data_IF_353011637529
#
_entry.id   IF_353011637529
#
_cell.length_a   1.000
_cell.length_b   1.000
_cell.length_c   1.000
_cell.angle_alpha   90.00
_cell.angle_beta   90.00
_cell.angle_gamma   90.00
#
_symmetry.space_group_name_H-M   'P 1'
#
loop_
_entity.id
_entity.type
_entity.pdbx_description
1 polymer ?
#
# COMPACT_ATOMS: atom_id res chain seq x y z
N UNK A 1 13.30 0.86 5.53
CA UNK A 1 12.44 1.62 6.05
C UNK A 1 12.05 2.91 5.52
N UNK A 2 13.26 3.05 4.32
CA UNK A 2 13.18 4.22 3.40
C UNK A 2 12.09 3.75 1.98
N UNK A 3 11.91 2.47 2.02
CA UNK A 3 11.09 2.23 0.90
C UNK A 3 9.30 2.93 0.75
N UNK A 4 9.15 3.32 2.06
CA UNK A 4 7.80 3.76 2.21
C UNK A 4 7.71 5.08 2.80
N UNK A 5 8.98 5.56 3.28
CA UNK A 5 9.11 6.76 3.36
C UNK A 5 8.23 7.90 2.63
N UNK A 6 7.71 8.76 2.97
CA UNK A 6 7.44 10.29 2.33
C UNK A 6 8.68 10.58 1.54
N UNK A 7 8.02 11.51 0.01
CA UNK A 7 9.00 12.42 -0.36
C UNK A 7 9.84 13.26 0.40
N UNK A 8 9.00 13.66 1.24
CA UNK A 8 9.45 14.98 2.03
C UNK A 8 10.36 14.55 2.87
N UNK A 9 10.22 13.08 3.79
CA UNK A 9 11.47 12.65 4.45
C UNK A 9 12.75 12.05 3.82
N UNK A 10 12.65 11.73 2.63
CA UNK A 10 13.65 11.74 1.87
C UNK A 10 14.31 13.55 1.40
N UNK A 11 13.52 14.11 1.24
CA UNK A 11 14.25 15.43 1.72
C UNK A 11 14.58 16.17 2.99
N UNK A 12 14.69 15.63 4.24
CA UNK A 12 14.77 16.06 5.60
C UNK A 12 14.11 17.23 5.90
N UNK A 13 12.68 17.32 5.30
CA UNK A 13 11.97 18.27 6.13
C UNK A 13 11.13 17.34 7.12
N UNK A 14 10.49 18.44 8.01
CA UNK A 14 9.59 18.20 8.87
C UNK A 14 9.01 17.16 8.75
N UNK A 15 8.38 15.84 9.70
CA UNK A 15 7.43 15.06 9.33
C UNK A 15 6.65 15.65 9.93
N UNK A 16 5.07 15.07 9.00
CA UNK A 16 4.20 15.71 9.46
C UNK A 16 2.69 14.61 8.84
N UNK A 17 1.47 15.07 9.50
CA UNK A 17 0.36 14.15 9.25
C UNK A 17 0.32 13.55 7.93
N UNK A 18 0.50 14.15 6.79
CA UNK A 18 0.52 13.80 5.32
C UNK A 18 1.60 12.64 4.73
N UNK A 19 2.81 12.66 5.64
CA UNK A 19 3.96 11.63 5.56
C UNK A 19 3.31 10.67 5.77
N UNK A 20 2.52 10.44 6.83
CA UNK A 20 2.35 8.72 7.15
C UNK A 20 0.94 8.60 6.30
N UNK A 21 0.20 9.50 5.94
CA UNK A 21 -0.77 9.17 4.49
C UNK A 21 -0.07 8.65 3.32
N UNK A 22 0.88 9.37 2.97
CA UNK A 22 1.85 9.07 1.69
C UNK A 22 2.46 7.53 1.90
N UNK A 23 2.69 7.32 2.75
CA UNK A 23 3.54 6.18 3.27
C UNK A 23 2.32 5.21 3.38
N UNK A 24 1.86 5.46 3.96
CA UNK A 24 0.19 4.51 3.58
C UNK A 24 -0.21 4.41 2.05
N UNK A 25 -0.18 4.97 1.64
CA UNK A 25 -0.39 4.58 -0.32
C UNK A 25 0.16 4.09 -0.68
N UNK A 26 1.93 4.33 -0.29
CA UNK A 26 2.91 3.48 -0.98
C UNK A 26 2.50 1.76 -0.19
N UNK A 27 2.35 1.63 0.63
CA UNK A 27 2.03 0.31 1.47
C UNK A 27 0.61 -0.47 0.96
N UNK A 28 -0.11 0.13 0.56
CA UNK A 28 -1.46 -0.27 -0.40
C UNK A 28 -0.78 -1.03 -1.50
N UNK A 29 -0.39 0.23 -2.29
CA UNK A 29 0.31 -0.53 -3.45
C UNK A 29 1.15 -1.70 -3.22
N UNK A 30 2.07 -1.82 -2.63
CA UNK A 30 3.02 -2.52 -2.38
C UNK A 30 2.08 -4.01 -2.22
N UNK A 31 0.91 -3.97 -1.54
CA UNK A 31 -0.09 -5.22 -0.85
C UNK A 31 -0.71 -5.47 -2.32
N UNK A 32 -1.04 -4.46 -3.37
CA UNK A 32 -1.48 -4.86 -4.78
C UNK A 32 -0.79 -5.46 -5.79
N UNK A 33 0.29 -5.11 -5.92
CA UNK A 33 1.49 -5.45 -6.63
C UNK A 33 2.87 -6.31 -6.41
N UNK A 34 2.56 -6.47 -5.25
CA UNK A 34 3.20 -7.50 -4.56
C UNK A 34 4.79 -6.22 -4.51
N UNK A 35 5.25 -5.41 -5.11
CA UNK A 35 6.74 -4.95 -4.83
C UNK A 35 6.24 -3.48 -5.42
N UNK A 36 7.18 -2.92 -5.05
CA UNK A 36 7.75 -1.41 -5.17
C UNK A 36 8.19 -0.50 -6.56
N UNK A 37 8.43 -0.16 -7.36
CA UNK A 37 9.38 0.00 -8.90
C UNK A 37 10.81 0.40 -8.00
N UNK A 38 10.73 0.86 -6.73
CA UNK A 38 11.85 1.47 -6.35
C UNK A 38 12.61 0.57 -4.91
N UNK A 39 12.49 -0.89 -4.54
CA UNK A 39 12.35 -1.42 -3.50
C UNK A 39 14.38 -2.06 -3.84
N UNK A 40 14.71 -2.28 -5.10
CA UNK A 40 15.75 -3.15 -5.45
C UNK A 40 16.99 -2.36 -5.48
N UNK A 41 16.74 -0.87 -5.55
CA UNK A 41 17.91 -0.14 -5.77
C UNK A 41 19.28 0.04 -5.21
N UNK A 42 20.51 -0.57 -6.24
CA UNK A 42 21.35 -0.95 -5.41
C UNK A 42 22.32 0.17 -5.48
N UNK A 43 23.16 1.32 -4.55
CA UNK A 43 24.13 2.32 -4.80
C UNK A 43 25.41 2.27 -3.83
N UNK A 44 26.16 2.53 -3.63
CA UNK A 44 27.37 2.44 -3.53
C UNK A 44 27.42 3.08 -2.07
N UNK A 45 26.27 4.33 -1.59
CA UNK A 45 26.56 4.94 -0.12
C UNK A 45 25.01 5.02 0.09
N UNK A 46 24.39 5.26 1.41
CA UNK A 46 23.49 5.23 1.88
C UNK A 46 22.51 6.71 1.39
N UNK A 47 23.43 7.90 1.13
CA UNK A 47 23.52 8.98 1.09
C UNK A 47 22.47 8.89 -0.95
N UNK A 48 23.39 7.69 -1.72
CA UNK A 48 23.02 8.19 -2.70
C UNK A 48 22.09 7.10 -2.98
N UNK A 49 21.78 6.08 -2.36
CA UNK A 49 20.48 5.63 -2.08
C UNK A 49 18.91 5.67 -2.21
N UNK A 50 18.95 6.74 -1.29
CA UNK A 50 18.04 7.78 -1.01
C UNK A 50 17.33 8.82 -1.99
N UNK A 51 18.77 9.44 -2.56
CA UNK A 51 18.32 10.11 -3.76
C UNK A 51 17.77 9.11 -5.29
N UNK A 52 18.78 7.94 -5.16
CA UNK A 52 18.11 6.99 -6.39
C UNK A 52 16.15 6.47 -6.19
N UNK A 53 16.52 6.36 -4.85
CA UNK A 53 14.64 5.75 -4.24
C UNK A 53 13.79 7.25 -4.21
N UNK A 54 14.11 8.46 -4.31
CA UNK A 54 13.43 9.54 -4.38
C UNK A 54 13.32 9.77 -6.01
N UNK A 55 14.19 9.68 -6.67
CA UNK A 55 14.32 10.06 -8.53
C UNK A 55 13.31 9.05 -8.93
N UNK A 56 13.28 7.89 -8.39
CA UNK A 56 12.42 6.32 -9.12
C UNK A 56 10.99 7.00 -8.54
N UNK A 57 10.79 7.03 -7.68
CA UNK A 57 9.73 7.46 -6.50
C UNK A 57 8.75 8.44 -7.52
N UNK A 58 9.53 9.66 -8.02
CA UNK A 58 8.77 10.51 -8.32
C UNK A 58 8.32 10.17 -10.35
N UNK A 59 9.39 9.65 -10.67
CA UNK A 59 9.39 9.05 -11.97
C UNK A 59 8.79 7.99 -12.14
N UNK A 60 8.15 7.14 -10.88
CA UNK A 60 6.97 6.17 -11.39
C UNK A 60 5.74 6.71 -10.59
N UNK A 61 5.34 7.80 -10.34
CA UNK A 61 4.25 8.15 -9.66
C UNK A 61 3.74 8.94 -11.04
N UNK A 62 5.05 9.59 -11.34
CA UNK A 62 4.70 10.09 -13.25
C UNK A 62 3.97 9.19 -13.86
N UNK A 63 4.83 8.45 -14.28
CA UNK A 63 4.68 7.13 -15.36
C UNK A 63 4.31 6.01 -14.30
N UNK A 64 3.35 5.14 -14.61
CA UNK A 64 3.45 3.80 -14.91
C UNK A 64 2.88 3.13 -13.13
N UNK A 65 3.12 3.67 -12.26
CA UNK A 65 2.95 3.00 -10.72
C UNK A 65 1.23 3.04 -10.49
N UNK A 66 0.51 3.73 -11.19
CA UNK A 66 -0.97 3.28 -11.15
C UNK A 66 -1.78 2.81 -12.46
N UNK A 67 -0.84 2.01 -13.08
CA UNK A 67 -1.33 1.54 -14.11
C UNK A 67 -1.83 0.22 -13.82
N UNK A 68 -3.11 -0.22 -14.82
CA UNK A 68 -3.65 -1.39 -14.56
C UNK A 68 -4.16 -2.07 -12.91
N UNK A 69 -4.34 -0.83 -12.49
CA UNK A 69 -4.81 -0.98 -10.76
C UNK A 69 -5.89 0.04 -10.31
N UNK A 70 -6.74 0.34 -9.64
CA UNK A 70 -8.25 1.14 -9.86
C UNK A 70 -7.73 2.50 -9.41
N UNK A 71 -8.51 2.87 -10.04
CA UNK A 71 -8.17 5.09 -10.20
C UNK A 71 -8.14 5.74 -9.14
N UNK A 72 -8.73 4.76 -7.53
CA UNK A 72 -9.02 5.42 -6.58
C UNK A 72 -7.60 5.33 -5.70
N UNK A 73 -6.92 4.47 -6.15
CA UNK A 73 -5.06 4.61 -5.16
C UNK A 73 -4.44 5.61 -6.18
N UNK A 74 -4.46 6.33 -7.36
CA UNK A 74 -4.04 7.33 -8.18
C UNK A 74 -5.00 8.45 -7.14
N UNK A 75 -6.04 8.69 -7.13
CA UNK A 75 -7.23 9.76 -6.41
C UNK A 75 -7.09 9.73 -4.97
N UNK A 76 -6.40 9.25 -4.41
CA UNK A 76 -5.77 9.02 -2.88
C UNK A 76 -4.62 9.32 -2.91
N UNK A 77 -3.49 9.18 -3.63
CA UNK A 77 -1.84 9.84 -3.59
C UNK A 77 -2.31 11.54 -4.40
N UNK A 78 -3.07 11.46 -5.41
CA UNK A 78 -3.31 13.17 -5.65
C UNK A 78 -3.57 13.98 -4.69
N UNK A 79 -4.69 13.77 -3.98
CA UNK A 79 -5.51 14.60 -2.38
C UNK A 79 -3.97 14.03 -1.50
N UNK A 80 -3.55 13.20 -1.42
CA UNK A 80 -2.75 13.68 0.07
C UNK A 80 -1.56 14.66 -0.26
N UNK A 81 -0.92 14.62 -2.04
CA UNK A 81 -0.09 15.60 -1.96
C UNK A 81 -0.56 16.79 -2.06
N UNK A 82 -1.93 17.22 -2.85
CA UNK A 82 -2.36 18.37 -2.04
C UNK A 82 -1.98 19.11 -1.19
N UNK A 83 -2.47 18.42 0.36
CA UNK A 83 -2.37 18.98 1.31
C UNK A 83 -1.15 19.77 1.16
N UNK A 84 -1.71 21.02 1.96
CA UNK A 84 -0.40 21.96 2.41
C UNK A 84 -0.28 21.38 3.59
N UNK A 85 0.95 22.01 4.44
CA UNK A 85 1.64 21.74 5.68
C UNK A 85 0.94 21.66 7.01
N UNK A 86 -0.24 22.52 7.07
CA UNK A 86 -0.95 22.67 7.99
C UNK A 86 -2.39 22.30 7.84
N UNK A 87 -2.57 21.48 6.68
CA UNK A 87 -3.78 21.37 6.30
C UNK A 87 -4.03 19.51 6.99
N UNK A 88 -5.49 19.39 7.61
CA UNK A 88 -5.21 18.06 7.91
C UNK A 88 -6.17 17.08 7.04
N UNK A 89 -5.29 16.09 6.71
CA UNK A 89 -6.56 14.86 5.29
C UNK A 89 -7.75 14.72 5.91
N UNK A 90 -8.55 14.54 4.46
CA UNK A 90 -9.83 14.14 4.58
C UNK A 90 -9.75 12.83 4.53
N UNK A 91 -10.19 12.57 5.76
CA UNK A 91 -9.69 10.99 6.09
C UNK A 91 -11.36 10.45 5.92
N UNK A 92 -12.62 11.03 5.83
CA UNK A 92 -13.39 10.44 5.47
C UNK A 92 -13.68 10.18 3.94
N UNK A 93 -13.09 11.44 3.39
CA UNK A 93 -12.67 11.22 2.01
C UNK A 93 -12.00 10.11 1.39
N UNK A 94 -11.25 10.04 1.82
CA UNK A 94 -10.16 9.08 1.55
C UNK A 94 -10.70 7.42 1.69
N UNK A 95 -11.32 7.26 3.03
CA UNK A 95 -11.80 5.81 3.31
C UNK A 95 -13.16 5.49 2.34
N UNK A 96 -14.18 6.80 1.63
CA UNK A 96 -14.81 6.75 0.81
C UNK A 96 -14.70 6.30 -0.49
N UNK A 97 -13.16 6.73 -0.79
CA UNK A 97 -12.37 6.53 -2.10
C UNK A 97 -12.65 4.61 -2.12
N UNK A 98 -11.89 4.15 -1.18
CA UNK A 98 -11.97 2.93 -1.45
C UNK A 98 -13.30 1.81 -0.56
N UNK A 99 -14.31 2.60 0.03
CA UNK A 99 -15.13 1.84 0.41
C UNK A 99 -16.24 1.45 -1.06
N UNK A 100 -16.17 2.64 -1.60
CA UNK A 100 -17.16 2.70 -2.90
C UNK A 100 -16.54 1.58 -4.20
N UNK A 101 -14.90 1.63 -4.17
CA UNK A 101 -14.42 0.57 -5.10
C UNK A 101 -15.07 -1.04 -4.18
N UNK A 102 -14.57 -1.08 -3.04
CA UNK A 102 -15.22 -2.34 -2.21
C UNK A 102 -16.21 -3.00 -2.86
N UNK A 103 -17.44 -1.93 -2.83
CA UNK A 103 -18.46 -2.15 -3.33
C UNK A 103 -19.12 -2.89 -4.27
N UNK A 104 -18.46 -2.01 -5.23
CA UNK A 104 -18.35 -1.67 -6.62
C UNK A 104 -18.12 -2.85 -7.46
N UNK A 105 -17.11 -3.80 -6.39
CA UNK A 105 -16.36 -5.35 -7.09
C UNK A 105 -16.75 -6.32 -6.51
N UNK A 106 -18.62 -5.55 -5.75
CA UNK A 106 -19.08 -6.73 -5.13
C UNK A 106 -18.57 -7.48 -3.41
N UNK A 107 -17.52 -6.87 -3.02
CA UNK A 107 -17.15 -7.70 -2.02
C UNK A 107 -18.07 -7.04 -0.60
N UNK A 108 -18.14 -7.99 0.42
CA UNK A 108 -18.91 -7.62 1.45
C UNK A 108 -17.59 -7.83 3.00
N UNK A 109 -18.57 -6.84 3.62
CA UNK A 109 -17.50 -6.81 4.90
C UNK A 109 -17.27 -7.62 6.15
N UNK A 110 -17.15 -8.74 5.90
CA UNK A 110 -17.35 -10.08 6.23
C UNK A 110 -15.99 -10.35 7.47
N UNK A 111 -15.41 -9.59 7.17
CA UNK A 111 -14.03 -9.55 8.41
C UNK A 111 -13.04 -10.96 8.00
N UNK A 112 -13.40 -11.56 6.46
CA UNK A 112 -12.75 -12.92 5.61
C UNK A 112 -11.19 -12.17 4.78
N UNK A 113 -9.90 -12.86 5.07
CA UNK A 113 -8.82 -12.40 4.88
C UNK A 113 -8.57 -13.49 4.33
N UNK A 114 -7.39 -13.46 3.26
CA UNK A 114 -6.96 -14.33 2.68
C UNK A 114 -6.43 -15.51 3.42
N UNK A 115 -5.09 -15.36 4.45
CA UNK A 115 -5.22 -15.24 5.80
C UNK A 115 -6.16 -16.80 6.53
N UNK A 116 -7.36 -15.85 6.55
CA UNK A 116 -8.70 -16.51 7.60
C UNK A 116 -8.70 -17.64 6.36
N UNK A 117 -9.40 -17.80 4.85
CA UNK A 117 -9.63 -18.73 4.37
C UNK A 117 -8.59 -19.59 4.75
N UNK A 118 -7.39 -18.94 4.46
CA UNK A 118 -6.31 -20.24 4.65
C UNK A 118 -6.42 -21.24 5.30
N UNK A 119 -6.42 -20.78 7.03
CA UNK A 119 -6.52 -20.94 7.71
C UNK A 119 -7.67 -22.26 8.19
N UNK A 120 -8.63 -21.84 7.96
CA UNK A 120 -10.02 -22.78 7.76
C UNK A 120 -10.19 -23.47 6.73
N UNK A 121 -9.19 -23.29 5.65
CA UNK A 121 -8.78 -24.84 5.21
C UNK A 121 -8.16 -25.66 5.40
N UNK A 122 -7.16 -24.90 5.81
CA UNK A 122 -6.36 -26.21 6.56
C UNK A 122 -6.67 -27.15 7.86
N UNK A 123 -7.68 -26.35 8.68
CA UNK A 123 -8.37 -26.80 9.61
C UNK A 123 -9.02 -28.49 8.74
N UNK A 124 -9.71 -27.66 7.98
CA UNK A 124 -10.59 -29.25 7.18
C UNK A 124 -9.60 -30.14 6.67
N UNK A 125 -8.44 -29.79 6.29
CA UNK A 125 -7.59 -30.76 5.96
C UNK A 125 -7.32 -31.72 6.82
N UNK A 126 -6.93 -31.12 8.09
CA UNK A 126 -6.66 -31.79 9.71
C UNK A 126 -7.31 -32.61 9.58
N UNK A 127 -8.72 -32.58 9.81
CA UNK A 127 -9.79 -33.55 10.43
C UNK A 127 -10.16 -34.44 9.45
N UNK A 128 -10.19 -33.71 8.29
CA UNK A 128 -10.15 -35.33 6.75
C UNK A 128 -9.40 -36.16 6.95
N UNK A 129 -8.09 -35.82 7.29
CA UNK A 129 -6.50 -36.89 7.84
C UNK A 129 -7.13 -37.69 8.75
N UNK A 130 -7.47 -37.33 9.84
CA UNK A 130 -7.52 -37.47 11.39
C UNK A 130 -8.81 -38.95 11.06
N UNK A 131 -10.11 -38.61 10.35
CA UNK A 131 -11.01 -39.43 9.83
C UNK A 131 -10.50 -40.65 8.90
N UNK A 132 -9.62 -40.79 7.77
CA UNK A 132 -9.16 -41.19 7.66
C UNK A 132 -7.87 -42.56 7.58
N UNK A 133 -7.49 -41.80 9.48
CA UNK A 133 -6.60 -42.75 10.09
C UNK A 133 -7.19 -43.66 11.14
N UNK A 134 -8.54 -43.57 11.65
CA UNK A 134 -9.28 -44.41 12.50
C UNK A 134 -9.54 -45.15 11.75
N UNK A 135 -9.89 -45.33 10.36
CA UNK A 135 -11.15 -46.35 10.17
C UNK A 135 -10.15 -47.52 9.26
#
# INVERSE_FOLDING_TARGET
>A
TSSYASVNAHLGAEQSPWDDMESLGYVLIYFLQGSLPWQDLKADTQEHKEKLILKRKQSAMDCGLYKDIPEEFKKYSEHVRSLRSDEKPNYVYLRRLFRNLFRRKGYEYDHVFDWTALKFLQHLESENKGAMRDN
#
